data_IF_258992718384
#
_entry.id   IF_258992718384
#
_cell.length_a   1.000
_cell.length_b   1.000
_cell.length_c   1.000
_cell.angle_alpha   90.00
_cell.angle_beta   90.00
_cell.angle_gamma   90.00
#
_symmetry.space_group_name_H-M   'P 1'
#
loop_
_entity.id
_entity.type
_entity.pdbx_description
1 polymer ?
#
# COMPACT_ATOMS: atom_id res chain seq x y z
N UNK A 1 -45.80 -61.74 0.72
CA UNK A 1 -47.29 -61.74 -0.06
C UNK A 1 -47.63 -61.64 -1.00
N UNK A 2 -47.44 -61.73 -2.19
CA UNK A 2 -48.34 -62.07 -3.33
C UNK A 2 -48.41 -60.79 -4.58
N UNK A 3 -47.47 -61.59 -5.25
CA UNK A 3 -47.94 -61.81 -6.79
C UNK A 3 -49.56 -60.90 -7.11
N UNK A 4 -49.00 -60.08 -8.41
CA UNK A 4 -48.90 -61.00 -9.79
C UNK A 4 -48.99 -59.85 -11.04
N UNK A 5 -48.28 -59.68 -11.82
CA UNK A 5 -48.04 -60.15 -13.06
C UNK A 5 -49.37 -60.26 -14.09
N UNK A 6 -49.32 -59.45 -15.10
CA UNK A 6 -49.56 -59.76 -16.58
C UNK A 6 -50.23 -58.89 -17.22
N UNK A 7 -49.77 -58.69 -18.20
CA UNK A 7 -49.91 -59.24 -20.10
C UNK A 7 -49.86 -57.78 -21.12
N UNK A 8 -49.15 -57.81 -21.53
CA UNK A 8 -49.28 -57.35 -22.81
C UNK A 8 -50.23 -57.03 -23.59
N UNK A 9 -49.64 -56.12 -24.95
CA UNK A 9 -50.92 -55.97 -25.90
C UNK A 9 -50.27 -55.17 -27.14
N UNK A 10 -49.39 -55.95 -27.83
CA UNK A 10 -49.32 -54.95 -29.81
C UNK A 10 -50.27 -54.61 -30.40
N UNK A 11 -49.99 -52.96 -30.67
CA UNK A 11 -50.12 -52.09 -32.18
C UNK A 11 -49.32 -51.56 -32.44
N UNK A 12 -49.08 -51.90 -33.71
CA UNK A 12 -48.35 -50.30 -34.45
C UNK A 12 -49.09 -49.97 -35.21
N UNK A 13 -49.25 -48.53 -35.03
CA UNK A 13 -50.04 -47.74 -36.12
C UNK A 13 -48.41 -46.81 -36.62
N UNK A 14 -48.48 -46.98 -37.76
CA UNK A 14 -47.70 -45.60 -38.34
C UNK A 14 -48.36 -44.35 -38.94
N UNK A 15 -47.90 -43.57 -38.26
CA UNK A 15 -48.15 -42.14 -39.31
C UNK A 15 -47.38 -40.99 -39.10
N UNK A 16 -46.67 -40.65 -40.11
CA UNK A 16 -46.35 -39.11 -40.39
C UNK A 16 -45.59 -38.22 -39.72
N UNK A 17 -44.04 -38.04 -40.07
CA UNK A 17 -43.16 -36.80 -40.19
C UNK A 17 -43.86 -35.01 -40.44
N UNK A 18 -43.77 -34.71 -38.98
CA UNK A 18 -44.02 -33.32 -39.48
C UNK A 18 -42.81 -32.23 -38.14
N UNK A 19 -41.69 -32.26 -39.42
CA UNK A 19 -40.31 -31.41 -39.27
C UNK A 19 -40.77 -30.08 -39.15
N UNK A 20 -40.98 -29.71 -37.25
CA UNK A 20 -40.90 -28.11 -36.85
C UNK A 20 -39.70 -27.83 -36.58
N UNK A 21 -39.05 -27.40 -37.18
CA UNK A 21 -37.97 -26.28 -36.59
C UNK A 21 -37.89 -25.60 -35.43
N UNK A 22 -37.68 -25.87 -34.41
CA UNK A 22 -37.66 -24.98 -32.73
C UNK A 22 -36.70 -24.33 -33.43
N UNK A 23 -36.41 -23.57 -34.13
CA UNK A 23 -34.91 -22.47 -33.46
C UNK A 23 -34.51 -22.17 -32.36
N UNK A 24 -34.16 -22.58 -31.42
CA UNK A 24 -33.75 -22.40 -30.08
C UNK A 24 -33.00 -21.01 -30.65
N UNK A 25 -33.53 -19.52 -30.41
CA UNK A 25 -32.04 -18.93 -30.26
C UNK A 25 -31.46 -18.68 -28.38
N UNK A 26 -30.25 -19.17 -28.52
CA UNK A 26 -29.38 -19.16 -27.23
C UNK A 26 -29.40 -17.27 -27.27
N UNK A 27 -29.77 -16.79 -26.77
CA UNK A 27 -29.16 -16.27 -26.48
C UNK A 27 -27.97 -15.62 -25.65
N UNK A 28 -26.79 -15.40 -25.74
CA UNK A 28 -25.69 -15.24 -25.33
C UNK A 28 -25.73 -14.33 -24.52
N UNK A 29 -26.80 -14.02 -23.18
CA UNK A 29 -26.44 -12.91 -22.37
C UNK A 29 -24.93 -12.16 -22.03
N UNK A 30 -24.25 -11.46 -23.18
CA UNK A 30 -22.52 -10.85 -22.53
C UNK A 30 -23.06 -10.56 -21.59
N UNK A 31 -22.67 -11.33 -20.28
CA UNK A 31 -22.28 -10.73 -18.63
C UNK A 31 -21.44 -9.76 -19.36
N UNK A 32 -21.54 -8.56 -19.60
CA UNK A 32 -20.47 -7.37 -19.24
C UNK A 32 -20.01 -7.59 -17.53
N UNK A 33 -18.72 -8.07 -18.07
CA UNK A 33 -17.93 -7.79 -16.23
C UNK A 33 -17.64 -6.27 -16.17
N UNK A 34 -18.02 -6.48 -14.57
CA UNK A 34 -17.75 -4.89 -14.57
C UNK A 34 -16.06 -4.58 -14.69
N UNK A 35 -16.19 -3.21 -15.62
CA UNK A 35 -15.09 -2.82 -15.43
C UNK A 35 -14.61 -2.11 -14.20
N UNK A 36 -13.75 -3.35 -13.63
CA UNK A 36 -13.33 -2.72 -12.56
C UNK A 36 -12.20 -1.57 -13.03
N UNK A 37 -12.21 -0.49 -12.12
CA UNK A 37 -11.37 0.61 -12.25
C UNK A 37 -10.18 0.41 -12.05
N UNK A 38 -9.00 0.23 -12.62
CA UNK A 38 -7.96 -0.12 -13.38
C UNK A 38 -6.51 0.97 -12.27
N UNK A 39 -6.37 0.61 -11.77
CA UNK A 39 -6.12 1.20 -10.19
C UNK A 39 -4.16 1.25 -11.15
N UNK A 40 -3.18 2.38 -11.45
CA UNK A 40 -1.96 2.10 -11.86
C UNK A 40 -1.22 2.72 -10.49
N UNK A 41 -0.06 1.82 -10.04
CA UNK A 41 1.00 2.58 -8.79
C UNK A 41 2.01 2.45 -9.68
N UNK A 42 2.88 3.43 -9.73
CA UNK A 42 4.31 3.66 -9.63
C UNK A 42 4.84 4.03 -8.38
N UNK A 43 6.06 3.12 -7.91
CA UNK A 43 6.69 3.54 -6.87
C UNK A 43 8.21 3.81 -7.32
N UNK A 44 9.12 4.17 -6.34
CA UNK A 44 10.62 4.85 -6.73
C UNK A 44 11.20 4.59 -5.16
N UNK A 45 12.48 3.84 -5.04
CA UNK A 45 13.09 4.07 -3.80
C UNK A 45 14.69 3.73 -4.08
N UNK A 46 15.15 4.72 -2.91
CA UNK A 46 16.59 4.66 -2.66
C UNK A 46 17.34 4.99 -1.42
N UNK A 47 18.64 4.60 -1.85
CA UNK A 47 19.41 4.92 0.04
C UNK A 47 20.14 6.19 -0.48
N UNK A 48 20.21 6.93 0.98
CA UNK A 48 20.93 8.22 0.54
C UNK A 48 21.80 8.31 2.15
N UNK A 49 22.94 8.03 2.63
CA UNK A 49 23.87 7.50 1.47
C UNK A 49 24.21 5.77 0.38
N UNK A 50 24.18 6.01 -0.44
CA UNK A 50 24.27 4.81 -1.44
C UNK A 50 25.41 3.83 -0.61
N UNK A 51 25.52 3.48 0.76
CA UNK A 51 26.87 2.30 0.96
C UNK A 51 26.05 1.06 2.04
N UNK A 52 26.09 0.01 1.33
CA UNK A 52 26.43 -1.14 2.10
C UNK A 52 26.81 -1.29 3.39
N UNK A 53 26.36 -1.85 4.09
CA UNK A 53 26.30 -1.95 5.46
C UNK A 53 26.57 -0.35 6.57
N UNK A 54 26.06 0.36 5.91
CA UNK A 54 25.76 1.92 6.44
C UNK A 54 24.59 2.38 6.71
N UNK A 55 24.39 3.09 7.38
CA UNK A 55 23.29 3.90 8.57
C UNK A 55 22.86 4.56 7.11
N UNK A 56 21.49 4.82 6.40
CA UNK A 56 21.20 5.41 5.50
C UNK A 56 19.84 6.15 5.85
N UNK A 57 19.05 6.97 5.01
CA UNK A 57 17.89 7.37 4.84
C UNK A 57 17.41 6.48 3.39
N UNK A 58 15.95 5.96 3.71
CA UNK A 58 15.35 5.30 2.61
C UNK A 58 14.27 6.55 2.15
N UNK A 59 14.57 7.08 0.93
CA UNK A 59 13.64 8.01 0.37
C UNK A 59 12.89 7.13 -0.53
N UNK A 60 11.22 7.05 -0.53
CA UNK A 60 10.60 6.46 -1.34
C UNK A 60 9.43 7.63 -2.00
N UNK A 61 8.76 7.09 -3.10
CA UNK A 61 7.71 7.94 -3.83
C UNK A 61 7.04 6.93 -3.76
N UNK A 62 5.46 7.48 -4.24
CA UNK A 62 4.69 6.78 -5.31
C UNK A 62 3.89 7.82 -5.99
N UNK A 63 3.11 7.44 -6.84
CA UNK A 63 2.59 8.31 -7.63
C UNK A 63 1.17 7.21 -8.08
N UNK A 64 0.26 7.33 -7.99
CA UNK A 64 -1.06 6.94 -8.29
C UNK A 64 -2.21 7.60 -9.33
N UNK A 65 -2.78 6.59 -10.03
CA UNK A 65 -3.50 7.06 -11.37
C UNK A 65 -4.43 5.87 -11.58
N UNK A 66 -5.78 6.80 -12.07
CA UNK A 66 -6.75 5.50 -12.54
C UNK A 66 -7.17 5.38 -14.57
N UNK A 67 -7.19 4.36 -14.68
CA UNK A 67 -7.51 4.05 -16.49
C UNK A 67 -9.04 4.82 -16.57
N UNK A 68 -9.67 4.39 -15.81
CA UNK A 68 -11.48 4.89 -15.58
C UNK A 68 -11.68 5.66 -15.27
N UNK A 69 -11.10 6.92 -14.18
CA UNK A 69 -11.47 7.71 -13.53
C UNK A 69 -10.31 8.87 -13.25
N UNK A 70 -11.06 9.75 -12.76
CA UNK A 70 -9.87 11.62 -13.14
C UNK A 70 -9.18 10.99 -12.16
N UNK A 71 -9.77 10.72 -11.15
CA UNK A 71 -9.97 10.49 -9.19
C UNK A 71 -8.91 9.28 -9.03
N UNK A 72 -8.40 8.82 -8.72
CA UNK A 72 -7.87 6.90 -8.35
C UNK A 72 -8.80 7.04 -6.72
N UNK A 73 -9.10 5.61 -6.95
CA UNK A 73 -9.79 4.52 -5.67
C UNK A 73 -9.19 5.50 -4.51
N UNK A 74 -9.73 5.71 -3.51
CA UNK A 74 -9.15 5.81 -1.78
C UNK A 74 -8.24 4.68 -1.66
N UNK A 75 -7.05 4.87 -1.00
CA UNK A 75 -6.42 3.69 -0.52
C UNK A 75 -7.14 3.60 1.21
N UNK A 76 -7.42 2.28 1.21
CA UNK A 76 -7.71 1.45 2.11
C UNK A 76 -7.29 0.50 3.31
N UNK A 77 -5.82 0.00 2.25
CA UNK A 77 -4.58 -0.64 3.10
C UNK A 77 -2.89 -0.23 2.20
N UNK A 78 -1.83 -0.25 3.08
CA UNK A 78 -0.58 0.01 2.20
C UNK A 78 0.01 -1.35 2.94
N UNK A 79 0.85 -2.08 1.98
CA UNK A 79 1.95 -2.65 2.72
C UNK A 79 3.33 -2.04 2.26
N UNK A 80 4.59 -2.00 2.89
CA UNK A 80 5.60 -1.60 2.03
C UNK A 80 6.89 -2.18 2.67
N UNK A 81 7.92 -3.35 1.75
CA UNK A 81 8.43 -4.12 1.95
C UNK A 81 9.61 -3.90 1.23
N UNK A 82 11.11 -3.92 2.31
CA UNK A 82 11.96 -3.29 1.78
C UNK A 82 12.63 -4.72 1.30
N UNK A 83 14.25 -4.68 0.86
CA UNK A 83 14.78 -5.49 0.38
C UNK A 83 15.32 -6.64 1.88
N UNK A 84 16.04 -8.18 1.29
CA UNK A 84 16.45 -8.63 2.56
C UNK A 84 17.81 -8.41 2.68
N UNK A 85 18.10 -8.31 3.75
CA UNK A 85 18.83 -7.90 4.82
C UNK A 85 19.04 -6.29 5.08
N UNK A 86 17.59 -6.05 4.73
CA UNK A 86 17.73 -4.34 5.69
C UNK A 86 17.28 -4.57 6.93
N UNK A 87 18.39 -3.62 8.00
CA UNK A 87 18.45 -3.80 9.51
C UNK A 87 17.82 -2.73 10.06
N UNK A 88 17.19 -2.84 11.12
CA UNK A 88 16.94 -1.67 12.15
C UNK A 88 18.11 -1.66 13.34
N UNK A 89 18.76 -0.37 13.32
CA UNK A 89 19.09 0.06 14.77
C UNK A 89 18.46 1.28 15.59
N UNK A 90 17.85 0.83 15.67
CA UNK A 90 17.04 1.80 16.95
C UNK A 90 17.68 2.03 18.44
N UNK A 91 18.63 1.77 18.71
CA UNK A 91 19.13 2.24 19.79
C UNK A 91 19.68 3.56 20.10
N UNK A 92 19.35 4.21 21.05
CA UNK A 92 19.11 6.00 21.42
C UNK A 92 17.97 6.30 21.16
N UNK A 93 17.22 6.10 20.27
CA UNK A 93 15.83 6.46 19.86
C UNK A 93 14.95 6.19 21.14
N UNK A 94 14.14 7.62 21.33
CA UNK A 94 12.88 7.82 22.18
C UNK A 94 11.35 7.02 21.15
N UNK A 95 10.52 6.62 21.93
CA UNK A 95 9.52 6.80 21.84
C UNK A 95 8.04 7.43 21.46
N UNK A 96 7.18 7.76 20.70
CA UNK A 96 6.26 8.31 21.00
C UNK A 96 4.75 7.40 21.12
N UNK A 97 3.87 7.77 21.79
CA UNK A 97 2.56 7.33 21.67
C UNK A 97 1.63 7.58 20.65
N UNK A 98 0.70 6.86 20.73
CA UNK A 98 -0.62 7.60 19.61
C UNK A 98 -1.61 8.62 19.91
N UNK A 99 -1.87 8.00 21.73
CA UNK A 99 -2.57 8.98 22.23
C UNK A 99 -2.14 10.51 22.14
N UNK A 100 -0.27 10.64 22.72
CA UNK A 100 0.22 11.64 22.84
C UNK A 100 0.20 12.28 21.23
N UNK A 101 0.66 11.75 20.42
CA UNK A 101 0.42 12.28 18.76
C UNK A 101 -1.39 12.85 18.24
N UNK A 102 -1.99 12.02 18.99
CA UNK A 102 -3.36 12.73 18.87
C UNK A 102 -4.06 13.68 19.74
N UNK A 103 -3.49 13.96 21.21
CA UNK A 103 -3.73 15.10 21.57
C UNK A 103 -2.77 16.37 21.57
N UNK A 104 -1.46 16.00 21.07
CA UNK A 104 -0.60 17.15 21.50
C UNK A 104 0.50 17.64 20.15
N UNK A 105 -0.20 16.78 18.88
CA UNK A 105 0.54 16.75 17.60
C UNK A 105 2.16 16.40 17.84
N UNK A 106 2.44 16.13 16.81
CA UNK A 106 4.05 16.27 16.75
C UNK A 106 5.12 16.62 17.52
N UNK A 107 4.90 17.69 18.28
CA UNK A 107 5.52 18.57 19.05
C UNK A 107 5.57 18.18 20.94
N UNK A 108 4.12 17.19 20.96
CA UNK A 108 4.40 16.42 22.62
C UNK A 108 5.09 15.07 22.06
N UNK A 109 5.80 14.99 21.12
CA UNK A 109 7.11 13.52 21.13
C UNK A 109 7.96 14.21 21.35
N UNK A 110 9.15 12.99 21.88
CA UNK A 110 10.25 13.57 22.11
C UNK A 110 11.25 13.44 20.34
N UNK A 111 12.17 14.42 20.07
CA UNK A 111 12.87 14.38 19.12
C UNK A 111 13.19 13.20 18.52
N UNK A 112 14.12 12.45 19.55
CA UNK A 112 14.48 11.44 19.30
C UNK A 112 13.89 10.22 19.13
N UNK A 113 12.49 10.87 19.08
CA UNK A 113 11.85 10.01 18.50
C UNK A 113 11.08 9.56 16.79
N UNK A 114 11.02 10.90 16.43
CA UNK A 114 11.24 11.04 15.14
C UNK A 114 11.91 10.27 14.08
N UNK A 115 11.43 9.40 13.32
CA UNK A 115 12.13 8.57 12.08
C UNK A 115 12.40 8.53 10.41
N UNK A 116 10.98 9.70 10.30
CA UNK A 116 11.50 10.31 9.29
C UNK A 116 10.19 11.55 8.87
N UNK A 117 10.11 11.77 7.65
CA UNK A 117 9.04 12.74 7.28
C UNK A 117 8.67 12.61 5.67
N UNK A 118 7.59 12.98 5.61
CA UNK A 118 7.14 13.19 3.96
C UNK A 118 6.21 13.93 3.87
N UNK A 119 5.07 13.63 2.83
CA UNK A 119 3.94 14.14 2.41
C UNK A 119 3.61 13.65 1.23
N UNK A 120 3.01 14.40 0.67
CA UNK A 120 1.97 14.87 -0.76
C UNK A 120 0.82 15.40 -1.48
N UNK A 121 0.25 14.50 -2.17
CA UNK A 121 -0.94 15.50 -2.76
C UNK A 121 -2.61 14.54 -2.50
N UNK A 122 -3.44 14.85 -1.88
CA UNK A 122 -4.47 14.28 -1.89
C UNK A 122 -5.43 14.90 -3.12
N UNK A 123 -6.09 14.34 -3.50
CA UNK A 123 -7.36 14.41 -4.56
C UNK A 123 -8.96 14.30 -4.11
N UNK A 124 -9.63 15.03 -4.41
CA UNK A 124 -10.68 14.27 -4.58
C UNK A 124 -11.89 15.20 -5.80
N UNK A 125 -12.76 14.75 -5.66
CA UNK A 125 -13.59 15.58 -6.85
C UNK A 125 -14.78 15.88 -5.78
N UNK A 126 -15.30 17.19 -6.39
CA UNK A 126 -16.50 17.94 -5.32
C UNK A 126 -17.26 18.88 -6.62
N UNK A 127 -18.33 17.96 -7.12
CA UNK A 127 -19.44 18.77 -8.13
C UNK A 127 -18.71 18.98 -9.50
N UNK A 128 -18.29 18.05 -9.90
CA UNK A 128 -17.91 17.77 -11.02
C UNK A 128 -15.76 18.66 -11.50
N UNK A 129 -15.72 19.14 -10.31
CA UNK A 129 -14.49 19.85 -10.08
C UNK A 129 -13.22 18.93 -9.24
N UNK A 130 -12.26 18.90 -9.56
CA UNK A 130 -10.69 17.75 -8.93
C UNK A 130 -10.17 19.36 -8.14
N UNK A 131 -10.27 18.60 -7.02
CA UNK A 131 -9.43 19.14 -5.70
C UNK A 131 -8.43 19.20 -5.31
N UNK A 132 -7.14 19.37 -5.51
CA UNK A 132 -5.93 18.51 -4.51
C UNK A 132 -5.42 19.60 -3.30
N UNK A 133 -4.65 19.09 -2.61
CA UNK A 133 -4.61 19.55 -1.30
C UNK A 133 -3.35 18.72 -1.09
N UNK A 134 -2.59 19.65 -0.64
CA UNK A 134 -1.04 19.21 0.02
C UNK A 134 -1.66 18.69 1.39
N UNK A 135 -0.60 17.72 1.59
CA UNK A 135 -1.03 16.68 3.03
C UNK A 135 1.33 16.64 3.53
N UNK A 136 1.46 16.77 4.71
CA UNK A 136 2.79 16.23 5.15
C UNK A 136 2.57 15.28 5.88
N UNK A 137 3.45 14.38 6.35
CA UNK A 137 3.48 13.19 7.47
C UNK A 137 4.88 13.51 7.98
N UNK A 138 4.82 12.36 9.31
CA UNK A 138 5.66 12.44 10.56
C UNK A 138 5.69 11.30 10.50
N UNK A 139 6.87 11.04 10.87
CA UNK A 139 6.66 9.31 11.05
C UNK A 139 7.70 9.34 12.55
N UNK A 140 6.92 8.32 13.35
CA UNK A 140 7.70 8.29 14.71
C UNK A 140 7.95 6.80 15.20
N UNK A 141 8.99 6.66 16.00
CA UNK A 141 8.92 5.08 16.46
C UNK A 141 8.36 4.85 17.65
N UNK A 142 7.26 4.41 17.58
CA UNK A 142 6.62 4.18 18.78
C UNK A 142 6.50 3.25 19.63
N UNK A 143 6.06 1.77 19.35
CA UNK A 143 6.64 0.57 20.63
C UNK A 143 8.33 -0.20 19.80
N UNK A 144 9.08 0.24 20.70
CA UNK A 144 10.63 -0.57 21.03
C UNK A 144 11.08 -1.52 21.56
N UNK A 145 10.20 -2.51 21.56
CA UNK A 145 10.63 -4.09 22.32
C UNK A 145 11.43 -5.03 21.25
N UNK A 146 12.04 -5.91 21.74
CA UNK A 146 12.78 -6.58 20.72
C UNK A 146 11.75 -7.37 20.09
N UNK A 147 12.01 -7.68 19.15
CA UNK A 147 10.56 -8.47 18.15
C UNK A 147 9.64 -7.52 17.78
N UNK A 148 9.08 -6.36 18.58
CA UNK A 148 7.77 -5.88 17.96
C UNK A 148 8.25 -4.41 18.39
N UNK A 149 8.55 -4.17 16.63
CA UNK A 149 8.88 -2.67 16.53
C UNK A 149 7.57 -2.06 15.87
N UNK A 150 7.06 -0.47 16.11
CA UNK A 150 6.42 -0.14 15.60
C UNK A 150 6.82 1.68 15.27
N UNK A 151 6.02 1.83 14.26
CA UNK A 151 6.01 3.28 13.47
C UNK A 151 4.35 3.73 13.71
N UNK A 152 4.69 4.95 14.20
CA UNK A 152 3.19 6.00 14.29
C UNK A 152 3.60 6.88 12.75
N UNK A 153 2.31 6.94 11.64
CA UNK A 153 2.77 8.24 10.93
C UNK A 153 1.99 9.27 11.25
N UNK A 154 1.69 10.56 12.07
CA UNK A 154 1.13 11.33 11.84
C UNK A 154 1.27 11.99 10.49
N UNK A 155 -0.29 12.13 10.09
CA UNK A 155 -0.37 12.92 8.43
C UNK A 155 -1.74 13.87 9.06
N UNK A 156 -0.98 15.15 8.66
CA UNK A 156 -2.06 16.49 8.61
C UNK A 156 -1.97 17.32 7.51
N UNK A 157 -3.62 17.17 6.96
CA UNK A 157 -3.63 18.51 6.23
C UNK A 157 -4.64 19.60 6.38
N UNK A 158 -4.42 20.88 6.39
CA UNK A 158 -5.26 21.97 6.68
C UNK A 158 -6.42 22.70 5.58
N UNK A 159 -6.19 22.54 4.48
CA UNK A 159 -6.52 23.30 3.20
C UNK A 159 -7.29 22.94 2.06
N UNK A 160 -7.68 22.46 1.34
CA UNK A 160 -9.22 23.02 2.21
C UNK A 160 -9.83 22.13 2.68
N UNK A 161 -9.50 20.89 3.54
CA UNK A 161 -10.10 19.63 4.14
C UNK A 161 -9.11 20.00 5.20
N UNK A 162 -9.33 19.63 6.25
CA UNK A 162 -8.48 19.70 8.27
C UNK A 162 -8.49 18.06 8.07
N UNK A 163 -7.68 17.46 7.95
CA UNK A 163 -7.18 16.44 8.24
C UNK A 163 -6.00 16.31 8.89
N UNK A 164 -6.42 15.48 10.13
CA UNK A 164 -5.14 14.89 11.42
C UNK A 164 -5.68 13.19 11.25
N UNK A 165 -4.17 12.26 10.87
CA UNK A 165 -4.85 11.23 11.22
C UNK A 165 -3.67 10.26 12.09
N UNK A 166 -3.70 9.84 12.70
CA UNK A 166 -2.54 9.05 12.84
C UNK A 166 -2.55 7.07 12.49
N UNK A 167 -1.74 6.76 12.17
CA UNK A 167 -1.63 5.54 11.05
C UNK A 167 -0.62 4.37 12.68
N UNK A 168 -1.25 3.38 12.63
CA UNK A 168 -0.38 2.42 13.53
C UNK A 168 -0.13 1.26 12.72
N UNK A 169 1.58 1.31 12.57
CA UNK A 169 1.78 -0.04 12.03
C UNK A 169 3.03 -0.60 12.65
N UNK A 170 3.23 -2.12 11.90
CA UNK A 170 3.94 -3.17 13.21
C UNK A 170 5.06 -4.05 12.14
N UNK A 171 6.19 -3.37 12.57
CA UNK A 171 7.20 -4.05 11.52
C UNK A 171 7.58 -5.32 11.39
N UNK A 172 7.61 -6.08 10.56
CA UNK A 172 7.25 -7.70 10.30
C UNK A 172 8.35 -7.93 9.33
N UNK A 173 8.81 -9.64 9.08
CA UNK A 173 10.04 -9.85 8.82
C UNK A 173 8.75 -10.30 7.41
N UNK A 174 9.15 -10.36 5.93
CA UNK A 174 8.84 -10.54 5.13
C UNK A 174 9.70 -11.84 4.35
N UNK A 175 9.45 -13.68 3.40
CA UNK A 175 9.93 -14.04 3.33
C UNK A 175 11.16 -13.23 1.84
N UNK A 176 12.47 -13.98 1.88
CA UNK A 176 13.16 -13.54 0.86
C UNK A 176 12.31 -13.88 -1.02
N UNK A 177 13.04 -13.14 -1.80
CA UNK A 177 14.16 -11.86 -1.31
C UNK A 177 14.03 -10.70 -0.73
N UNK A 178 12.65 -10.55 0.14
CA UNK A 178 12.50 -9.08 0.82
C UNK A 178 12.89 -9.75 2.36
N UNK A 179 12.70 -8.60 3.36
CA UNK A 179 12.93 -8.75 4.66
C UNK A 179 12.10 -7.84 5.30
N UNK A 180 12.69 -6.65 5.47
CA UNK A 180 11.63 -5.86 6.70
C UNK A 180 10.64 -4.86 6.12
N UNK A 181 9.61 -4.63 6.33
CA UNK A 181 8.07 -4.09 5.69
C UNK A 181 7.73 -3.82 7.15
N UNK A 182 6.59 -3.57 6.62
CA UNK A 182 5.48 -2.85 7.64
C UNK A 182 3.92 -2.55 6.93
N UNK A 183 2.58 -2.74 7.31
CA UNK A 183 1.62 -2.49 6.75
C UNK A 183 0.58 -2.12 7.98
N UNK A 184 -0.23 -1.63 7.25
CA UNK A 184 -1.48 -0.58 8.26
C UNK A 184 -2.55 -0.36 7.11
N UNK A 185 -3.59 -0.01 7.96
CA UNK A 185 -5.00 -0.29 6.82
C UNK A 185 -5.35 1.91 7.33
N UNK A 186 -5.48 2.07 6.05
CA UNK A 186 -6.24 3.36 6.14
C UNK A 186 -7.62 3.70 6.34
N UNK A 187 -8.20 4.55 7.56
CA UNK A 187 -9.48 4.52 7.25
C UNK A 187 -10.20 5.73 5.66
N UNK A 188 -11.16 5.45 5.97
CA UNK A 188 -12.03 6.44 4.89
C UNK A 188 -11.86 7.87 5.64
N UNK A 189 -11.13 8.61 4.20
CA UNK A 189 -10.86 9.88 4.24
C UNK A 189 -12.23 10.93 4.19
N UNK A 190 -13.16 11.26 4.92
CA UNK A 190 -14.06 11.70 4.31
C UNK A 190 -13.60 13.05 3.98
N UNK A 191 -14.46 13.97 2.95
CA UNK A 191 -13.73 15.18 2.48
C UNK A 191 -15.09 16.24 2.79
N UNK A 192 -15.60 17.31 1.98
CA UNK A 192 -16.82 17.97 2.09
C UNK A 192 -18.30 17.03 1.90
N UNK A 193 -19.22 17.85 2.48
CA UNK A 193 -20.48 17.20 1.86
C UNK A 193 -20.62 16.84 0.52
N UNK A 194 -21.12 15.92 0.15
CA UNK A 194 -21.20 15.30 -1.31
C UNK A 194 -19.98 15.43 -1.88
N UNK A 195 -18.78 15.29 -1.50
CA UNK A 195 -17.72 15.42 -2.31
C UNK A 195 -17.21 13.09 -2.14
N UNK A 196 -16.55 12.96 -3.17
CA UNK A 196 -16.07 11.56 -2.79
C UNK A 196 -14.92 11.51 -1.83
N UNK A 197 -14.80 10.79 -0.77
CA UNK A 197 -13.65 10.27 0.35
C UNK A 197 -12.00 10.74 -0.94
N UNK A 198 -11.44 11.32 -0.13
CA UNK A 198 -9.95 11.85 -0.35
C UNK A 198 -9.15 10.83 -0.52
N UNK A 199 -8.86 10.91 -2.08
CA UNK A 199 -7.19 9.33 -2.41
C UNK A 199 -6.20 10.54 -2.43
N UNK A 200 -5.16 10.00 -2.57
CA UNK A 200 -3.76 10.29 -3.19
C UNK A 200 -3.21 10.14 -4.47
N UNK A 201 -2.73 11.57 -5.22
CA UNK A 201 -2.49 11.83 -6.04
C UNK A 201 -0.70 11.13 -6.51
N UNK A 202 -0.21 11.62 -4.99
CA UNK A 202 1.12 11.18 -4.84
C UNK A 202 1.85 11.16 -3.45
N UNK A 203 2.78 10.64 -2.79
CA UNK A 203 3.37 10.40 -1.73
C UNK A 203 4.57 10.22 -2.05
N UNK A 204 5.54 10.61 -0.91
CA UNK A 204 6.93 10.81 -0.58
C UNK A 204 7.27 10.57 0.87
N UNK A 205 8.35 9.61 1.10
CA UNK A 205 8.27 9.56 2.62
C UNK A 205 10.16 9.57 2.66
N UNK A 206 10.60 10.25 3.28
CA UNK A 206 12.21 9.84 3.93
C UNK A 206 12.11 9.05 5.30
N UNK A 207 12.46 7.76 5.51
CA UNK A 207 12.87 7.03 6.79
C UNK A 207 14.26 7.12 6.80
N UNK A 208 14.44 6.78 8.42
CA UNK A 208 16.04 6.67 8.95
C UNK A 208 16.21 8.13 9.26
N UNK A 209 17.51 7.76 9.75
CA UNK A 209 18.07 8.66 11.00
C UNK A 209 18.94 9.60 10.52
N UNK A 210 19.15 10.76 10.10
CA UNK A 210 19.64 12.27 9.50
C UNK A 210 21.37 12.05 10.10
N UNK A 211 22.27 12.46 9.32
CA UNK A 211 24.02 12.44 9.79
C UNK A 211 23.74 12.95 11.08
N UNK A 212 23.11 14.13 11.43
CA UNK A 212 22.60 15.25 12.18
C UNK A 212 22.25 13.87 13.35
N UNK A 213 21.44 13.67 13.40
CA UNK A 213 20.88 12.87 14.74
C UNK A 213 21.15 11.47 14.75
N UNK A 214 22.30 11.18 13.66
CA UNK A 214 22.80 9.82 13.99
C UNK A 214 24.83 10.20 14.59
N UNK A 215 24.92 11.45 14.59
CA UNK A 215 26.27 12.16 15.31
C UNK A 215 25.27 13.04 17.00
N UNK A 216 24.22 13.28 16.67
CA UNK A 216 23.58 13.96 17.97
C UNK A 216 22.98 13.09 19.41
N UNK A 217 22.50 11.73 18.29
CA UNK A 217 21.74 11.14 18.88
C UNK A 217 22.23 9.59 19.71
N UNK A 218 22.89 9.61 18.72
CA UNK A 218 24.17 8.36 18.35
C UNK A 218 22.63 7.36 17.95
N UNK A 219 21.93 7.67 17.23
CA UNK A 219 20.68 6.72 16.50
C UNK A 219 21.78 5.99 14.96
N UNK A 220 21.50 4.81 14.47
CA UNK A 220 21.50 4.82 13.34
C UNK A 220 20.37 4.49 12.60
N UNK A 221 18.78 4.21 13.31
CA UNK A 221 17.93 3.95 12.31
C UNK A 221 18.53 2.87 11.44
N UNK A 222 18.07 2.96 9.96
CA UNK A 222 17.73 2.10 9.06
C UNK A 222 19.50 1.85 8.18
N UNK A 223 19.10 0.99 8.47
CA UNK A 223 21.42 0.02 7.65
C UNK A 223 20.76 -0.34 6.51
N UNK A 224 21.82 -0.35 5.85
CA UNK A 224 21.40 -0.66 4.13
C UNK A 224 22.33 -2.42 4.37
N UNK A 225 21.32 -3.09 3.39
CA UNK A 225 22.27 -4.63 3.29
C UNK A 225 23.55 -4.41 2.81
N UNK A 226 24.16 -5.28 3.31
CA UNK A 226 25.95 -5.62 3.63
C UNK A 226 26.01 -6.06 2.13
N UNK A 227 25.22 -6.49 1.29
CA UNK A 227 25.60 -7.46 -0.04
C UNK A 227 24.39 -6.90 -0.85
N UNK A 228 24.78 -6.58 -2.00
CA UNK A 228 23.89 -6.52 -3.33
C UNK A 228 23.29 -7.29 -3.86
N UNK A 229 22.04 -7.78 -4.24
CA UNK A 229 21.83 -9.12 -5.11
C UNK A 229 22.46 -8.61 -6.74
N UNK A 230 22.53 -9.55 -7.47
CA UNK A 230 22.38 -9.25 -9.02
C UNK A 230 21.18 -8.42 -9.32
N UNK A 231 21.30 -7.61 -10.20
CA UNK A 231 20.14 -6.94 -10.46
C UNK A 231 20.00 -5.54 -9.30
N UNK A 232 20.31 -5.30 -8.55
CA UNK A 232 19.83 -4.43 -7.37
C UNK A 232 19.02 -5.19 -6.08
N UNK A 233 18.22 -4.04 -4.97
CA UNK A 233 17.75 -4.10 -4.14
C UNK A 233 16.65 -4.38 -4.92
N UNK A 234 15.49 -5.60 -4.15
CA UNK A 234 13.94 -5.31 -4.68
C UNK A 234 13.34 -4.45 -3.71
N UNK A 235 12.15 -4.15 -4.20
CA UNK A 235 11.58 -3.36 -3.26
C UNK A 235 9.90 -3.13 -4.13
N UNK A 236 8.98 -3.40 -3.11
CA UNK A 236 7.30 -3.94 -3.17
C UNK A 236 6.63 -2.77 -2.30
N UNK A 237 5.76 -2.39 -3.33
CA UNK A 237 4.62 -1.80 -2.13
C UNK A 237 3.37 -2.29 -2.40
N UNK A 238 2.00 -2.57 -1.77
CA UNK A 238 0.86 -3.54 -1.93
C UNK A 238 0.33 -2.19 -1.41
N UNK A 239 -0.39 -1.71 -2.59
CA UNK A 239 -1.99 -0.96 -2.38
C UNK A 239 -3.49 -1.55 -2.22
N UNK A 240 -3.89 -1.57 -1.25
CA UNK A 240 -5.33 -1.99 -1.09
C UNK A 240 -6.48 -0.53 -1.29
N UNK A 241 -7.13 -0.89 -2.03
CA UNK A 241 -8.46 0.05 -2.85
C UNK A 241 -9.73 0.31 -2.20
N UNK A 242 -10.62 1.10 -1.66
CA UNK A 242 -11.86 0.90 -0.95
C UNK A 242 -12.73 0.07 -2.24
N UNK A 243 -12.70 0.59 -3.80
CA UNK A 243 -13.37 -0.42 -4.53
C UNK A 243 -13.20 -1.68 -4.45
N UNK A 244 -12.11 -2.01 -3.73
CA UNK A 244 -12.05 -3.76 -3.08
C UNK A 244 -10.52 -3.96 -4.41
N UNK A 245 -9.73 -3.02 -5.42
CA UNK A 245 -8.90 -3.56 -6.26
C UNK A 245 -7.40 -3.75 -4.86
N UNK A 246 -6.69 -4.32 -5.85
CA UNK A 246 -5.34 -4.69 -4.79
C UNK A 246 -4.44 -4.32 -6.32
N UNK A 247 -3.28 -3.19 -5.54
CA UNK A 247 -1.91 -3.31 -6.68
C UNK A 247 -0.64 -3.42 -6.50
N UNK A 248 -0.44 -4.30 -6.46
CA UNK A 248 1.08 -4.53 -6.53
C UNK A 248 2.24 -3.64 -7.06
N UNK A 249 2.84 -3.07 -6.47
CA UNK A 249 4.09 -2.33 -7.73
C UNK A 249 5.24 -2.57 -7.04
N UNK A 250 6.32 -2.55 -8.28
CA UNK A 250 7.61 -2.92 -7.89
C UNK A 250 8.49 -2.57 -8.42
N UNK A 251 9.65 -2.03 -7.62
CA UNK A 251 10.84 -1.36 -7.92
C UNK A 251 11.95 -2.41 -8.00
N UNK A 252 13.33 -1.46 -7.98
CA UNK A 252 13.95 -2.28 -7.85
C UNK A 252 15.64 -0.84 -6.80
N UNK A 253 16.23 -1.06 -6.45
CA UNK A 253 17.32 -0.05 -5.85
C UNK A 253 18.87 -0.24 -6.04
N UNK A 254 19.08 0.24 -7.05
CA UNK A 254 20.22 0.04 -7.83
C UNK A 254 21.30 -0.28 -6.58
N UNK A 255 22.35 -1.36 -6.88
CA UNK A 255 23.65 -1.90 -6.28
C UNK A 255 24.45 0.05 -6.38
N UNK A 256 25.16 0.16 -4.81
CA UNK A 256 25.97 1.24 -4.78
C UNK A 256 27.15 0.86 -5.84
N UNK A 257 27.55 1.85 -6.27
CA UNK A 257 28.59 1.77 -7.83
C UNK A 257 29.69 1.73 -6.93
N UNK A 258 30.71 0.61 -6.99
CA UNK A 258 32.00 0.40 -6.50
C UNK A 258 33.34 2.09 -6.81
N UNK A 259 33.10 2.10 -5.62
CA UNK A 259 34.35 3.03 -5.36
C UNK A 259 35.72 2.49 -6.25
N UNK A 260 35.96 2.89 -7.13
CA UNK A 260 37.59 2.69 -8.12
C UNK A 260 38.35 3.02 -7.06
N UNK A 261 39.23 2.31 -6.36
CA UNK A 261 40.18 2.61 -5.31
C UNK A 261 40.91 3.27 -6.74
N UNK A 262 41.48 4.33 -6.69
CA UNK A 262 42.37 5.31 -7.70
C UNK A 262 43.72 5.10 -6.27
#
# INVERSE_FOLDING_TARGET
>A
MAIATAYCGHRAARASVLLTGLVMVVGMSLLSAPAWAEEKVTISAAFSPDKLGAPALVKGGAEFSSTTSRVPSPISKITIIGPAGLSLDLKGSATCSQAILEEKGPEGCPARSVAGSGGGMGIFELAGQIIEEAFTVEVFVGNNKPGHYEVLLYVNAVSPVSVQLVFHAVIVQFPKPYGLGFSFDVPEVKTLPEASNASVKNAHLTLGATPAEQKHFHVKGIIVPKKCPKGGFPDEAIFGFEDGSTVAAKSTIPCPKSSKKH
#
